data_IF_577234712025
#
_entry.id   IF_577234712025
#
_cell.length_a   1.000
_cell.length_b   1.000
_cell.length_c   1.000
_cell.angle_alpha   90.00
_cell.angle_beta   90.00
_cell.angle_gamma   90.00
#
_symmetry.space_group_name_H-M   'P 1'
#
loop_
_entity.id
_entity.type
_entity.pdbx_description
1 polymer ?
#
# COMPACT_ATOMS: atom_id res chain seq x y z
N UNK A 1 -6.99 5.59 16.74
CA UNK A 1 -8.18 4.52 16.47
C UNK A 1 -7.37 3.45 15.62
N UNK A 2 -7.30 3.73 14.30
CA UNK A 2 -6.67 2.64 13.26
C UNK A 2 -5.54 2.08 13.45
N UNK A 3 -4.75 2.69 14.62
CA UNK A 3 -3.20 2.32 15.18
C UNK A 3 -3.48 1.11 15.74
N UNK A 4 -4.94 1.74 16.83
CA UNK A 4 -4.51 0.55 18.13
C UNK A 4 -5.01 -1.10 17.56
N UNK A 5 -6.10 -0.98 16.52
CA UNK A 5 -5.90 -2.48 16.10
C UNK A 5 -4.78 -3.34 14.49
N UNK A 6 -4.21 -2.00 13.93
CA UNK A 6 -2.70 -2.03 13.59
C UNK A 6 -1.95 -3.06 14.37
N UNK A 7 -1.49 -2.45 15.79
CA UNK A 7 -0.59 -2.61 16.49
C UNK A 7 -0.82 -3.93 17.44
N UNK A 8 -2.33 -4.40 17.60
CA UNK A 8 -2.55 -5.57 18.00
C UNK A 8 -2.34 -6.51 17.03
N UNK A 9 -2.39 -5.88 15.45
CA UNK A 9 -2.02 -7.15 14.41
C UNK A 9 -0.82 -7.32 14.09
N UNK A 10 0.22 -6.60 14.90
CA UNK A 10 1.64 -6.77 14.84
C UNK A 10 1.83 -7.21 16.29
N UNK A 11 0.96 -7.57 17.21
CA UNK A 11 1.22 -8.39 18.72
C UNK A 11 2.23 -7.12 19.38
N UNK A 12 1.87 -5.82 18.93
CA UNK A 12 2.77 -4.69 20.24
C UNK A 12 1.96 -4.39 20.93
N UNK A 13 1.74 -5.16 22.67
CA UNK A 13 1.14 -4.94 23.12
C UNK A 13 1.09 -3.48 23.70
N UNK A 14 2.16 -3.18 23.92
CA UNK A 14 2.62 -1.53 24.38
C UNK A 14 2.43 -0.13 23.93
N UNK A 15 2.16 -0.24 22.47
CA UNK A 15 1.84 0.63 21.32
C UNK A 15 0.19 1.07 21.74
N UNK A 16 -0.29 -0.61 21.62
CA UNK A 16 -1.68 -0.81 21.78
C UNK A 16 -2.37 -0.16 22.88
N UNK A 17 -1.22 -0.07 24.12
CA UNK A 17 -1.95 0.60 25.49
C UNK A 17 -1.86 1.69 25.81
N UNK A 18 -0.75 2.50 24.50
CA UNK A 18 -0.80 3.74 24.53
C UNK A 18 -1.63 4.41 23.46
N UNK A 19 -1.84 3.86 22.63
CA UNK A 19 -3.00 3.94 21.60
C UNK A 19 -4.37 4.37 22.06
N UNK A 20 -4.42 3.21 23.36
CA UNK A 20 -5.76 2.82 24.57
C UNK A 20 -5.85 4.03 24.87
N UNK A 21 -4.94 4.06 25.54
CA UNK A 21 -4.93 5.52 26.60
C UNK A 21 -5.12 6.82 26.37
N UNK A 22 -4.09 6.95 25.10
CA UNK A 22 -4.62 8.00 24.10
C UNK A 22 -6.22 8.39 23.99
N UNK A 23 -7.19 7.62 23.26
CA UNK A 23 -8.18 7.36 23.02
C UNK A 23 -9.25 7.41 24.62
N UNK A 24 -9.10 7.08 25.36
CA UNK A 24 -9.83 7.07 26.57
C UNK A 24 -9.70 8.51 26.82
N UNK A 25 -7.96 9.31 27.34
CA UNK A 25 -7.70 10.32 27.77
C UNK A 25 -8.56 11.33 26.96
N UNK A 26 -8.64 11.48 25.61
CA UNK A 26 -8.88 12.71 24.79
C UNK A 26 -10.57 12.42 24.50
N UNK A 27 -11.13 11.08 24.53
CA UNK A 27 -12.73 11.14 24.47
C UNK A 27 -12.96 11.44 25.70
N UNK A 28 -12.86 11.61 26.97
CA UNK A 28 -13.26 11.85 28.62
C UNK A 28 -12.83 13.09 28.79
N UNK A 29 -11.97 13.45 28.57
CA UNK A 29 -11.79 15.18 28.84
C UNK A 29 -11.14 15.87 27.96
N UNK A 30 -11.01 15.63 26.39
CA UNK A 30 -10.39 16.11 25.10
C UNK A 30 -11.78 16.90 24.27
N UNK A 31 -13.07 16.58 25.19
CA UNK A 31 -14.60 17.00 24.19
C UNK A 31 -14.64 16.17 23.58
N UNK A 32 -14.24 14.59 23.52
CA UNK A 32 -14.54 13.25 22.48
C UNK A 32 -13.14 13.28 21.60
N UNK A 33 -12.25 14.02 21.43
CA UNK A 33 -11.15 14.12 20.96
C UNK A 33 -10.92 15.11 20.34
N UNK A 34 -12.06 15.98 20.72
CA UNK A 34 -11.12 17.48 20.02
C UNK A 34 -10.01 17.93 20.27
N UNK A 35 -9.39 17.68 21.68
CA UNK A 35 -8.38 18.34 22.13
C UNK A 35 -7.56 17.34 22.65
N UNK A 36 -6.08 17.27 22.44
CA UNK A 36 -4.96 16.34 22.51
C UNK A 36 -4.91 16.48 23.66
N UNK A 37 -5.42 15.91 24.71
CA UNK A 37 -4.72 16.06 26.48
C UNK A 37 -3.79 15.13 26.94
N UNK A 38 -4.10 13.90 25.59
CA UNK A 38 -3.02 12.82 26.15
C UNK A 38 -1.71 12.95 25.74
N UNK A 39 -1.76 13.96 24.88
CA UNK A 39 -0.58 14.71 24.13
C UNK A 39 0.13 15.75 24.90
N UNK A 40 -0.77 16.50 25.47
CA UNK A 40 0.02 17.35 26.73
C UNK A 40 0.25 16.79 28.05
N UNK A 41 -0.19 15.41 28.18
CA UNK A 41 0.05 14.84 29.16
C UNK A 41 1.47 13.91 28.97
N UNK A 42 2.06 13.80 27.56
CA UNK A 42 3.48 13.05 27.38
C UNK A 42 2.99 11.49 27.26
N UNK A 43 1.87 11.42 26.76
CA UNK A 43 1.95 9.61 25.92
C UNK A 43 2.37 9.65 24.51
N UNK A 44 2.96 8.92 24.19
CA UNK A 44 3.48 8.33 22.49
C UNK A 44 2.27 8.20 21.98
N UNK A 45 2.60 9.11 20.90
CA UNK A 45 2.13 9.27 19.75
C UNK A 45 2.38 7.96 18.61
N UNK A 46 1.72 6.71 18.13
CA UNK A 46 1.86 5.60 17.66
C UNK A 46 1.01 5.85 16.05
N UNK A 47 1.37 6.63 15.48
CA UNK A 47 0.94 6.76 13.53
C UNK A 47 1.27 5.64 13.30
N UNK A 48 -0.11 4.39 13.05
CA UNK A 48 0.06 3.31 12.24
C UNK A 48 -0.98 2.57 11.45
N UNK A 49 -1.05 2.42 10.30
CA UNK A 49 -1.52 1.42 9.62
C UNK A 49 -1.33 0.41 9.12
N UNK A 50 -2.70 -0.13 8.99
CA UNK A 50 -2.79 -1.43 7.92
C UNK A 50 -1.32 -1.86 7.11
N UNK A 51 -1.00 -0.67 6.02
CA UNK A 51 0.10 -0.92 5.96
C UNK A 51 1.51 -1.25 5.99
N UNK A 52 1.57 -0.30 7.51
CA UNK A 52 2.74 -0.98 8.21
C UNK A 52 2.40 -2.31 9.02
N UNK A 53 1.28 -2.92 9.15
CA UNK A 53 0.86 -4.15 9.57
C UNK A 53 1.28 -5.35 8.73
N UNK A 54 0.95 -4.90 7.53
CA UNK A 54 1.73 -5.93 6.23
C UNK A 54 3.15 -6.12 6.07
N UNK A 55 3.99 -4.46 6.31
CA UNK A 55 5.13 -4.68 6.01
C UNK A 55 6.13 -5.01 7.23
N UNK A 56 5.39 -5.68 8.42
CA UNK A 56 6.00 -6.24 9.52
C UNK A 56 5.51 -7.94 9.24
N UNK A 57 4.63 -8.19 8.45
CA UNK A 57 4.55 -9.68 7.90
C UNK A 57 5.59 -10.04 6.98
N UNK A 58 5.87 -9.48 6.58
CA UNK A 58 6.97 -9.27 5.61
C UNK A 58 6.84 -8.37 4.34
N UNK A 59 6.23 -8.00 3.51
CA UNK A 59 5.42 -7.45 2.99
C UNK A 59 6.25 -5.90 2.72
N UNK A 60 7.61 -5.76 2.86
CA UNK A 60 8.73 -4.66 3.05
C UNK A 60 8.87 -3.94 1.60
N UNK A 61 9.13 -4.37 0.47
CA UNK A 61 9.20 -4.11 -1.17
C UNK A 61 7.82 -4.11 -1.35
N UNK A 62 7.38 -2.49 -2.01
CA UNK A 62 5.94 -2.44 -2.31
C UNK A 62 6.24 -1.29 -3.20
N UNK A 63 5.73 -1.29 -4.89
CA UNK A 63 5.45 -0.77 -5.63
C UNK A 63 5.19 0.50 -4.94
N UNK A 64 5.67 1.70 -5.84
CA UNK A 64 5.41 3.43 -5.69
C UNK A 64 4.35 3.97 -6.62
N UNK A 65 3.54 4.20 -6.51
CA UNK A 65 2.48 5.22 -7.25
C UNK A 65 2.47 6.41 -6.55
N UNK A 66 1.24 7.20 -7.57
CA UNK A 66 0.60 8.49 -7.15
C UNK A 66 -0.95 7.83 -6.92
N UNK A 67 -1.68 7.97 -6.30
CA UNK A 67 -3.07 8.19 -6.24
C UNK A 67 -3.69 9.75 -6.56
N UNK A 68 -4.82 9.23 -7.52
CA UNK A 68 -5.74 10.56 -7.76
C UNK A 68 -6.16 11.08 -6.29
N UNK A 69 -6.39 12.08 -5.87
CA UNK A 69 -6.35 12.80 -4.90
C UNK A 69 -5.86 12.91 -3.56
N UNK A 70 -5.14 11.04 -2.88
CA UNK A 70 -4.57 10.94 -1.95
C UNK A 70 -3.57 11.12 -1.92
N UNK A 71 -2.09 11.22 -3.62
CA UNK A 71 -0.94 11.63 -3.23
C UNK A 71 0.05 10.37 -3.01
N UNK A 72 1.15 10.54 -2.98
CA UNK A 72 2.30 9.36 -2.58
C UNK A 72 1.67 8.16 -2.45
N UNK A 73 1.79 7.18 -2.93
CA UNK A 73 1.72 5.71 -2.30
C UNK A 73 2.19 4.50 -2.19
N UNK A 74 2.18 3.05 -2.07
CA UNK A 74 2.31 2.17 -1.78
C UNK A 74 1.51 0.94 -2.87
N UNK A 75 1.22 -0.10 -3.39
CA UNK A 75 0.72 -0.75 -3.58
C UNK A 75 -0.14 -1.09 -2.06
N UNK A 76 0.79 -1.86 -1.19
CA UNK A 76 0.47 -2.48 0.16
C UNK A 76 0.09 -1.21 0.75
N UNK A 77 0.44 -0.33 1.03
CA UNK A 77 -0.48 1.24 1.79
C UNK A 77 -1.91 1.26 1.49
N UNK A 78 -1.85 1.23 -0.14
CA UNK A 78 -3.27 1.61 -0.54
C UNK A 78 -4.29 0.56 -0.59
N UNK A 79 -3.53 -0.19 -0.65
CA UNK A 79 -4.59 -1.72 -0.25
C UNK A 79 -5.15 -1.52 1.59
N UNK A 80 -4.21 -1.36 2.44
CA UNK A 80 -4.34 -1.21 3.81
C UNK A 80 -5.49 0.17 4.11
N UNK A 81 -5.00 0.99 3.10
CA UNK A 81 -5.81 2.52 3.41
C UNK A 81 -7.57 2.20 2.79
N UNK A 82 -7.57 0.73 1.67
CA UNK A 82 -8.61 1.31 1.02
C UNK A 82 -9.88 -0.04 1.59
N UNK A 83 -9.51 -1.09 2.79
CA UNK A 83 -9.88 -1.68 3.40
C UNK A 83 -10.16 -0.97 4.83
N UNK A 84 -9.48 -0.04 5.46
CA UNK A 84 -9.72 0.73 6.47
C UNK A 84 -11.07 2.21 5.75
N UNK A 85 -10.80 2.55 4.35
CA UNK A 85 -11.76 3.23 4.12
C UNK A 85 -13.34 2.70 3.73
N UNK A 86 -13.21 1.39 3.82
CA UNK A 86 -14.64 0.85 3.58
C UNK A 86 -15.20 0.53 4.88
N UNK A 87 -13.91 0.22 6.15
CA UNK A 87 -15.02 0.67 7.26
C UNK A 87 -13.88 1.78 8.14
N UNK A 88 -14.63 2.94 7.91
CA UNK A 88 -13.77 3.78 8.81
C UNK A 88 -14.59 4.64 9.98
N UNK A 89 -13.83 4.24 11.56
CA UNK A 89 -14.48 4.50 12.20
C UNK A 89 -15.22 5.67 12.79
N UNK A 90 -15.22 6.45 11.84
CA UNK A 90 -16.20 7.61 11.95
C UNK A 90 -16.95 7.39 12.04
N UNK A 91 -17.70 6.83 11.13
CA UNK A 91 -19.20 6.27 10.83
C UNK A 91 -20.06 6.03 12.06
N UNK A 92 -19.39 5.27 13.24
CA UNK A 92 -19.89 5.13 14.36
C UNK A 92 -20.13 6.51 15.07
N UNK A 93 -19.62 7.23 15.12
CA UNK A 93 -19.56 8.40 15.79
C UNK A 93 -20.85 9.58 14.77
N UNK A 94 -20.49 9.67 13.28
CA UNK A 94 -21.58 10.71 12.51
C UNK A 94 -22.23 9.28 12.29
N UNK A 95 -23.70 9.54 11.95
CA UNK A 95 -24.81 8.08 11.53
C UNK A 95 -25.07 9.31 10.33
N UNK A 96 -25.08 11.03 10.03
CA UNK A 96 -25.87 11.56 8.71
C UNK A 96 -24.76 11.29 7.77
N UNK A 97 -25.31 11.17 6.72
CA UNK A 97 -23.85 11.34 5.22
C UNK A 97 -23.71 12.82 5.34
N UNK A 98 -24.34 13.74 5.37
CA UNK A 98 -23.80 15.21 5.33
C UNK A 98 -22.45 15.35 6.55
N UNK A 99 -22.51 14.84 7.81
CA UNK A 99 -21.38 14.89 8.82
C UNK A 99 -20.14 14.01 8.17
N UNK A 100 -20.16 12.71 7.15
CA UNK A 100 -19.11 11.82 6.92
C UNK A 100 -18.73 12.50 5.65
N UNK A 101 -19.30 13.20 4.90
CA UNK A 101 -18.63 14.14 3.71
C UNK A 101 -18.34 15.02 4.09
N UNK A 102 -18.70 16.44 5.08
CA UNK A 102 -18.45 17.50 5.63
C UNK A 102 -17.10 17.39 6.27
N UNK A 103 -16.91 15.89 7.21
CA UNK A 103 -15.46 15.82 7.92
C UNK A 103 -14.31 15.22 7.13
N UNK A 104 -14.95 14.67 6.06
CA UNK A 104 -14.21 14.09 4.49
C UNK A 104 -13.25 15.11 3.96
N UNK A 105 -14.50 16.20 3.32
CA UNK A 105 -13.79 17.43 3.07
C UNK A 105 -12.71 18.37 3.74
N UNK A 106 -13.14 18.71 5.03
CA UNK A 106 -12.38 19.35 5.81
C UNK A 106 -11.13 18.68 6.16
N UNK A 107 -11.04 17.31 6.42
CA UNK A 107 -9.84 16.04 6.86
C UNK A 107 -8.92 16.77 5.19
N UNK A 108 -9.47 16.93 4.03
CA UNK A 108 -9.41 16.78 2.31
C UNK A 108 -8.40 18.35 2.52
N UNK A 109 -8.69 19.59 3.28
CA UNK A 109 -8.41 20.66 3.06
C UNK A 109 -7.25 20.87 3.73
N UNK A 110 -7.76 20.79 4.91
CA UNK A 110 -6.15 20.62 6.38
C UNK A 110 -5.15 19.46 5.54
N UNK A 111 -5.31 18.48 4.96
CA UNK A 111 -4.41 17.99 4.38
C UNK A 111 -3.84 18.25 3.28
N UNK A 112 -4.05 19.03 1.95
CA UNK A 112 -3.76 19.96 1.27
C UNK A 112 -2.78 21.35 1.91
N UNK A 113 -3.68 21.69 2.78
CA UNK A 113 -2.54 22.71 3.38
C UNK A 113 -1.54 22.58 4.25
N UNK A 114 -1.71 21.94 4.77
CA UNK A 114 -0.06 21.40 5.46
C UNK A 114 0.70 21.09 4.39
N UNK A 115 0.55 20.54 3.01
CA UNK A 115 1.37 20.00 2.18
C UNK A 115 1.42 21.01 0.75
N UNK A 116 1.04 22.70 1.09
CA UNK A 116 1.23 23.37 -0.03
C UNK A 116 2.53 23.95 0.15
N UNK A 117 2.78 24.49 1.10
CA UNK A 117 4.55 24.85 1.33
C UNK A 117 5.57 23.82 1.14
N UNK A 118 5.24 22.46 1.06
CA UNK A 118 5.70 21.73 0.60
C UNK A 118 5.97 21.50 -0.61
N UNK A 119 4.58 21.31 -1.67
CA UNK A 119 4.74 21.44 -3.19
C UNK A 119 5.09 22.19 -3.46
N UNK A 120 5.07 23.50 -3.03
CA UNK A 120 5.60 24.76 -4.00
C UNK A 120 7.07 24.91 -3.79
N UNK A 121 7.88 24.38 -2.78
CA UNK A 121 8.95 24.32 -2.55
C UNK A 121 9.97 23.20 -3.27
N UNK A 122 9.08 22.00 -3.44
CA UNK A 122 9.30 21.33 -4.94
C UNK A 122 9.50 21.92 -6.44
N UNK A 123 8.21 22.58 -6.35
CA UNK A 123 7.77 22.76 -7.97
C UNK A 123 9.43 23.80 -8.25
N UNK A 124 9.69 24.52 -7.45
CA UNK A 124 10.95 25.26 -7.73
C UNK A 124 12.21 24.41 -7.51
N UNK A 125 12.20 23.57 -6.94
CA UNK A 125 13.46 22.85 -6.85
C UNK A 125 14.00 21.89 -7.76
N UNK A 126 12.65 20.71 -7.61
CA UNK A 126 12.97 19.60 -9.01
C UNK A 126 13.12 19.55 -10.66
N UNK A 127 13.82 19.70 -11.07
CA UNK A 127 13.52 19.22 -12.72
C UNK A 127 12.68 18.20 -12.65
N UNK A 128 12.76 17.01 -11.84
CA UNK A 128 11.63 15.79 -12.12
C UNK A 128 11.31 15.98 -10.75
N UNK A 129 9.85 16.09 -10.74
CA UNK A 129 9.26 16.15 -9.39
C UNK A 129 8.60 14.97 -9.21
N UNK A 130 8.61 13.93 -10.17
CA UNK A 130 8.20 12.61 -9.84
C UNK A 130 8.73 11.88 -9.25
N UNK A 131 10.30 11.73 -9.73
CA UNK A 131 11.40 10.72 -9.31
C UNK A 131 11.86 11.06 -7.88
N UNK A 132 11.89 12.66 -7.93
CA UNK A 132 12.15 13.13 -6.29
C UNK A 132 11.32 12.71 -5.19
N UNK A 133 9.77 13.05 -5.70
CA UNK A 133 9.07 12.39 -4.85
C UNK A 133 9.16 10.97 -4.52
N UNK A 134 9.04 9.86 -5.58
CA UNK A 134 9.03 8.60 -5.23
C UNK A 134 10.23 8.34 -4.49
N UNK A 135 11.64 8.74 -4.82
CA UNK A 135 12.62 8.32 -3.66
C UNK A 135 12.45 9.21 -2.22
N UNK A 136 12.20 10.44 -2.46
CA UNK A 136 11.69 10.90 -0.83
C UNK A 136 11.10 10.00 -0.05
N UNK A 137 9.88 10.04 -0.46
CA UNK A 137 8.84 8.89 -0.14
C UNK A 137 8.82 8.01 0.17
N UNK A 138 10.14 6.74 -0.28
CA UNK A 138 10.68 5.48 -0.31
C UNK A 138 11.79 5.49 0.54
N UNK A 139 12.37 6.79 0.38
CA UNK A 139 13.21 6.61 1.96
C UNK A 139 12.41 6.94 3.41
N UNK A 140 11.62 7.54 3.16
CA UNK A 140 11.04 7.77 4.56
C UNK A 140 10.02 6.79 4.75
N UNK A 141 10.00 5.94 4.17
CA UNK A 141 8.80 4.53 4.29
C UNK A 141 9.86 3.46 4.70
N UNK A 142 10.82 3.32 3.80
CA UNK A 142 11.72 2.35 4.62
C UNK A 142 11.73 2.49 5.61
N UNK A 143 12.31 3.66 6.52
CA UNK A 143 13.20 4.37 7.55
C UNK A 143 11.68 3.93 8.48
N UNK A 144 10.20 3.79 8.20
CA UNK A 144 8.85 3.49 9.30
C UNK A 144 8.77 2.24 9.25
N UNK A 145 9.56 1.22 8.68
CA UNK A 145 9.12 -0.38 7.87
C UNK A 145 10.35 -0.94 8.43
N UNK A 146 11.34 -0.21 8.73
CA UNK A 146 12.61 -1.39 9.09
C UNK A 146 12.87 -2.40 7.54
N UNK A 147 12.74 -1.42 6.95
CA UNK A 147 13.44 -2.10 5.14
C UNK A 147 14.58 -1.36 4.28
N UNK A 148 15.73 -1.60 3.86
CA UNK A 148 16.50 -1.29 3.36
C UNK A 148 15.71 -0.28 2.01
N UNK A 149 15.89 1.03 1.78
CA UNK A 149 15.66 1.80 0.64
C UNK A 149 16.15 0.99 -0.82
N UNK A 150 15.59 0.52 -1.61
CA UNK A 150 16.08 0.58 -3.24
C UNK A 150 17.09 1.14 -3.52
N UNK A 151 18.10 1.22 -3.28
CA UNK A 151 19.60 2.03 -3.95
C UNK A 151 18.67 2.03 -5.95
N UNK A 152 18.76 2.88 -5.87
CA UNK A 152 18.32 3.26 -7.47
C UNK A 152 18.57 2.77 -8.56
N UNK A 153 17.97 1.49 -9.00
CA UNK A 153 18.83 0.89 -10.56
C UNK A 153 18.88 1.82 -11.29
N UNK A 154 19.32 2.81 -11.71
CA UNK A 154 19.72 3.64 -12.13
C UNK A 154 21.09 4.12 -12.36
N UNK A 155 22.10 3.59 -12.02
CA UNK A 155 22.94 3.18 -11.68
C UNK A 155 23.97 2.39 -12.72
N UNK A 156 23.07 1.45 -12.78
CA UNK A 156 23.01 0.19 -13.89
C UNK A 156 22.18 -0.18 -14.39
N UNK A 157 22.12 0.14 -15.74
CA UNK A 157 21.32 -0.22 -16.58
C UNK A 157 22.67 0.27 -17.24
N UNK A 158 23.33 -0.48 -18.06
CA UNK A 158 24.47 -0.47 -19.07
C UNK A 158 23.43 0.01 -20.27
N UNK A 159 24.04 0.77 -21.18
CA UNK A 159 23.31 1.62 -22.54
C UNK A 159 23.72 0.13 -23.62
N UNK A 160 25.01 0.34 -23.28
CA UNK A 160 25.74 -0.22 -24.58
C UNK A 160 25.55 -2.42 -23.94
N UNK A 161 25.00 -2.73 -22.78
CA UNK A 161 24.16 -4.16 -22.85
C UNK A 161 22.87 -4.18 -23.93
N UNK A 162 21.86 -2.84 -23.77
CA UNK A 162 20.65 -2.92 -24.64
C UNK A 162 20.69 -2.50 -25.72
N UNK A 163 22.43 -2.25 -26.20
CA UNK A 163 22.87 -2.37 -27.69
C UNK A 163 23.34 -3.71 -28.20
N UNK A 164 24.09 -3.99 -27.60
CA UNK A 164 24.86 -5.76 -27.98
C UNK A 164 23.93 -6.68 -27.85
N UNK A 165 22.48 -6.79 -26.71
CA UNK A 165 21.50 -7.71 -27.32
C UNK A 165 20.76 -7.23 -28.17
N UNK A 166 20.65 -5.96 -29.07
CA UNK A 166 20.08 -5.71 -29.90
C UNK A 166 20.57 -6.27 -30.78
N UNK A 167 22.02 -5.72 -31.27
CA UNK A 167 22.53 -6.35 -32.67
C UNK A 167 22.92 -8.31 -33.08
N UNK A 168 22.92 -8.75 -31.75
CA UNK A 168 23.26 -10.16 -31.76
C UNK A 168 22.01 -10.82 -32.11
N UNK A 169 20.61 -10.33 -32.07
CA UNK A 169 19.44 -11.11 -32.72
C UNK A 169 19.49 -11.04 -34.04
N UNK A 170 20.33 -10.90 -34.85
CA UNK A 170 20.01 -10.32 -36.34
C UNK A 170 20.90 -11.31 -37.25
N UNK A 171 21.28 -12.02 -37.35
CA UNK A 171 22.81 -13.11 -38.50
C UNK A 171 22.60 -15.00 -37.15
N UNK A 172 21.84 -15.68 -38.40
CA UNK A 172 21.35 -16.07 -39.18
C UNK A 172 21.15 -17.84 -38.98
N UNK A 173 20.06 -18.40 -39.64
CA UNK A 173 19.26 -19.60 -39.30
C UNK A 173 19.70 -20.53 -40.16
N UNK A 174 19.94 -22.08 -38.91
CA UNK A 174 19.81 -23.31 -39.35
C UNK A 174 18.93 -23.92 -38.96
N UNK A 175 18.29 -25.14 -39.22
CA UNK A 175 17.45 -26.02 -38.87
C UNK A 175 17.20 -27.09 -38.15
N UNK A 176 16.39 -27.86 -37.20
CA UNK A 176 16.32 -29.17 -36.97
C UNK A 176 15.03 -29.42 -36.78
N UNK A 177 13.64 -29.88 -37.75
CA UNK A 177 13.23 -31.25 -37.62
C UNK A 177 12.90 -31.77 -36.73
N UNK A 178 12.01 -31.64 -36.46
CA UNK A 178 10.94 -32.91 -35.98
C UNK A 178 11.70 -34.41 -35.46
N UNK A 179 11.42 -34.70 -33.73
CA UNK A 179 10.70 -35.92 -33.71
C UNK A 179 10.01 -36.08 -32.77
N UNK A 180 8.67 -36.59 -33.06
CA UNK A 180 7.87 -36.63 -31.54
C UNK A 180 8.28 -38.48 -31.12
N UNK A 181 7.79 -38.06 -29.63
CA UNK A 181 7.61 -39.51 -29.15
C UNK A 181 6.87 -39.71 -28.04
N UNK A 182 5.49 -40.51 -28.87
CA UNK A 182 4.35 -40.61 -27.82
C UNK A 182 4.68 -41.63 -26.81
N UNK A 183 3.97 -41.81 -25.78
CA UNK A 183 3.25 -42.97 -25.34
C UNK A 183 2.92 -42.90 -24.26
N UNK A 184 1.66 -42.33 -24.09
CA UNK A 184 0.47 -42.64 -22.84
C UNK A 184 -0.43 -43.58 -23.61
N UNK A 185 -0.29 -45.38 -23.25
CA UNK A 185 -1.65 -46.03 -23.94
C UNK A 185 -2.28 -46.11 -22.36
N UNK A 186 -3.54 -46.72 -22.97
CA UNK A 186 -4.80 -47.35 -22.47
C UNK A 186 -4.98 -47.59 -21.28
N UNK A 187 -5.99 -47.49 -20.44
CA UNK A 187 -7.04 -48.19 -21.37
C UNK A 187 -8.57 -47.36 -20.31
N UNK A 188 -9.92 -46.95 -20.31
CA UNK A 188 -10.47 -47.69 -21.43
C UNK A 188 -11.71 -46.83 -21.41
N UNK A 189 -12.78 -47.06 -22.22
CA UNK A 189 -14.14 -46.13 -22.43
C UNK A 189 -15.04 -47.15 -23.49
N UNK A 190 -16.14 -46.80 -23.06
CA UNK A 190 -17.43 -47.49 -23.76
C UNK A 190 -18.59 -46.40 -22.58
N UNK A 191 -19.73 -46.37 -22.99
CA UNK A 191 -20.17 -46.17 -24.46
C UNK A 191 -21.64 -47.33 -24.58
N UNK A 192 -22.97 -47.03 -24.87
CA UNK A 192 -23.52 -45.83 -24.42
C UNK A 192 -24.73 -45.91 -23.16
N UNK A 193 -26.21 -45.89 -23.40
CA UNK A 193 -27.24 -45.69 -24.06
C UNK A 193 -28.44 -44.87 -23.69
N UNK A 194 -28.95 -44.27 -24.48
CA UNK A 194 -30.58 -43.85 -23.86
C UNK A 194 -31.53 -44.78 -24.04
N UNK A 195 -32.93 -44.34 -23.98
CA UNK A 195 -33.44 -43.27 -22.93
C UNK A 195 -34.37 -43.41 -22.00
N UNK A 196 -35.35 -42.69 -20.99
CA UNK A 196 -36.19 -42.70 -20.82
C UNK A 196 -37.23 -42.44 -19.22
N UNK A 197 -38.53 -41.56 -19.54
CA UNK A 197 -39.61 -41.58 -18.77
C UNK A 197 -39.05 -41.59 -16.90
N UNK A 198 -39.82 -40.40 -16.40
CA UNK A 198 -40.38 -40.17 -15.05
C UNK A 198 -41.71 -41.28 -14.35
N UNK A 199 -41.64 -40.92 -13.23
CA UNK A 199 -42.74 -40.11 -12.99
C UNK A 199 -42.01 -39.17 -11.40
#
# INVERSE_FOLDING_TARGET
MVSFGSNILRLDIKRASEDLVRVGINTTFGLGGLIDIAGAGGVPDNKNTLGDTFASWGWKNSNYFVLPVLGPSTVRDALGTGITSVYPPKNIVFHTPAGRWGTTAAAAVSTREGLLDLTDSLDEAAIDKYSYTRDLYMKVRARQTGATPAEGTEDNIDIDELVESAETGAAEPAVHEDSVSETQAEAAGEAETQPGTQP
#
